data_IF_910761063849
#
_entry.id   IF_910761063849
#
_cell.length_a   1.000
_cell.length_b   1.000
_cell.length_c   1.000
_cell.angle_alpha   90.00
_cell.angle_beta   90.00
_cell.angle_gamma   90.00
#
_symmetry.space_group_name_H-M   'P 1'
#
loop_
_entity.id
_entity.type
_entity.pdbx_description
1 polymer ?
#
# COMPACT_ATOMS: atom_id res chain seq x y z
N UNK A 1 0.85 -4.58 -9.44
CA UNK A 1 0.03 -3.69 -11.16
C UNK A 1 -0.21 -5.01 -11.93
N UNK A 2 0.06 -5.75 -12.26
CA UNK A 2 -0.07 -7.81 -12.56
C UNK A 2 1.14 -7.54 -13.42
N UNK A 3 2.24 -8.03 -12.17
CA UNK A 3 3.63 -9.01 -12.48
C UNK A 3 3.25 -10.47 -12.01
N UNK A 4 2.62 -10.79 -12.78
CA UNK A 4 2.38 -12.54 -12.44
C UNK A 4 3.63 -13.62 -12.43
N UNK A 5 5.02 -12.97 -13.00
CA UNK A 5 6.05 -13.77 -12.51
C UNK A 5 6.69 -13.71 -11.39
N UNK A 6 6.14 -12.81 -10.60
CA UNK A 6 7.05 -12.32 -9.36
C UNK A 6 6.80 -13.63 -8.32
N UNK A 7 7.66 -14.50 -8.64
CA UNK A 7 8.01 -15.35 -7.74
C UNK A 7 9.61 -15.17 -6.96
N UNK A 8 9.62 -16.42 -6.16
CA UNK A 8 11.00 -16.01 -5.09
C UNK A 8 12.25 -15.66 -6.23
N UNK A 9 12.51 -16.74 -7.10
CA UNK A 9 13.96 -16.46 -7.79
C UNK A 9 13.64 -15.41 -9.18
N UNK A 10 12.28 -14.32 -8.97
CA UNK A 10 13.01 -13.50 -9.75
C UNK A 10 12.80 -12.39 -8.67
N UNK A 11 13.02 -12.27 -7.51
CA UNK A 11 13.30 -11.47 -6.59
C UNK A 11 15.32 -11.66 -6.30
N UNK A 12 15.52 -9.92 -5.56
CA UNK A 12 17.31 -9.85 -5.68
C UNK A 12 17.15 -9.38 -4.18
N UNK A 13 17.76 -9.85 -3.09
CA UNK A 13 18.04 -8.97 -2.03
C UNK A 13 19.81 -8.86 -1.86
N UNK A 14 20.05 -7.40 -1.86
CA UNK A 14 21.09 -6.95 -1.79
C UNK A 14 21.31 -6.67 -0.74
N UNK A 15 22.31 -7.00 0.60
CA UNK A 15 23.23 -6.07 1.86
C UNK A 15 23.78 -5.28 0.69
N UNK A 16 23.59 -3.31 1.28
CA UNK A 16 23.62 -2.38 1.13
C UNK A 16 24.20 -1.68 2.38
N UNK A 17 25.53 -1.25 2.44
CA UNK A 17 26.30 -0.57 3.35
C UNK A 17 26.39 0.74 2.85
N UNK A 18 25.72 1.78 3.31
CA UNK A 18 25.78 3.81 3.17
C UNK A 18 25.66 3.95 4.34
N UNK A 19 26.59 5.60 4.93
CA UNK A 19 26.65 6.06 5.73
C UNK A 19 27.05 5.12 6.86
N UNK A 20 27.89 4.09 7.20
CA UNK A 20 27.68 3.42 8.10
C UNK A 20 26.91 2.17 8.64
N UNK A 21 25.77 2.38 7.92
CA UNK A 21 24.69 1.73 8.33
C UNK A 21 24.83 0.37 7.29
N UNK A 22 24.52 -0.93 7.85
CA UNK A 22 23.83 -1.68 6.66
C UNK A 22 22.35 -2.37 6.32
N UNK A 23 21.80 -2.45 5.75
CA UNK A 23 20.57 -2.64 5.14
C UNK A 23 20.56 -3.65 3.84
N UNK A 24 19.35 -4.20 4.42
CA UNK A 24 18.67 -5.30 3.21
C UNK A 24 18.05 -4.38 2.07
N UNK A 25 18.01 -4.73 0.70
CA UNK A 25 17.35 -3.87 -0.74
C UNK A 25 16.73 -4.63 -1.11
N UNK A 26 15.42 -5.26 -1.27
CA UNK A 26 14.76 -6.00 -2.10
C UNK A 26 14.46 -5.05 -3.54
N UNK A 27 14.68 -6.20 -4.41
CA UNK A 27 14.10 -6.12 -5.57
C UNK A 27 13.86 -6.96 -6.34
N UNK A 28 12.31 -6.44 -6.93
CA UNK A 28 11.64 -7.21 -7.72
C UNK A 28 12.51 -7.04 -9.54
N UNK A 29 12.96 -8.51 -10.10
CA UNK A 29 13.90 -8.45 -11.17
C UNK A 29 12.78 -9.51 -12.61
N UNK A 30 13.05 -9.31 -13.54
CA UNK A 30 12.35 -10.21 -14.30
C UNK A 30 10.87 -9.60 -14.51
N UNK A 31 10.52 -8.38 -15.63
CA UNK A 31 9.58 -8.23 -15.53
C UNK A 31 9.18 -8.76 -17.17
N UNK A 32 9.79 -9.47 -18.07
CA UNK A 32 9.50 -10.01 -19.17
C UNK A 32 8.05 -10.83 -19.40
N UNK A 33 7.41 -11.41 -17.84
CA UNK A 33 6.01 -11.74 -17.80
C UNK A 33 5.06 -11.09 -16.96
N UNK A 34 4.68 -9.49 -17.78
CA UNK A 34 4.49 -8.53 -16.49
C UNK A 34 3.14 -7.80 -17.72
N UNK A 35 2.48 -7.42 -16.98
CA UNK A 35 0.94 -6.12 -18.00
C UNK A 35 0.12 -7.45 -18.21
N UNK A 36 0.56 -7.63 -19.68
CA UNK A 36 -0.05 -8.74 -20.46
C UNK A 36 0.65 -9.79 -21.20
N UNK A 37 2.04 -9.35 -21.09
CA UNK A 37 2.96 -10.93 -21.22
C UNK A 37 2.61 -11.66 -20.98
N UNK A 38 3.16 -12.57 -20.99
CA UNK A 38 3.49 -14.07 -20.74
C UNK A 38 5.47 -14.53 -21.34
N UNK A 39 5.66 -13.44 -21.78
CA UNK A 39 7.33 -13.52 -22.11
C UNK A 39 6.76 -13.38 -23.82
N UNK A 40 6.84 -14.50 -24.45
CA UNK A 40 6.92 -14.95 -25.75
C UNK A 40 5.60 -14.97 -26.63
N UNK A 41 4.79 -15.16 -25.45
CA UNK A 41 3.00 -15.05 -26.24
C UNK A 41 2.13 -14.23 -24.90
N UNK A 42 1.11 -14.06 -25.39
CA UNK A 42 0.04 -13.65 -24.45
C UNK A 42 0.16 -13.92 -23.00
N UNK A 43 -0.15 -13.60 -22.05
CA UNK A 43 -0.39 -13.74 -20.81
C UNK A 43 -1.55 -14.83 -20.46
N UNK A 44 -1.15 -15.79 -20.00
CA UNK A 44 -2.57 -17.35 -20.23
C UNK A 44 -3.79 -16.42 -18.74
N UNK A 45 -5.10 -16.86 -20.11
CA UNK A 45 -6.35 -16.89 -19.28
C UNK A 45 -6.51 -16.67 -18.11
N UNK A 46 -5.83 -17.54 -16.94
CA UNK A 46 -5.90 -17.71 -15.92
C UNK A 46 -4.58 -16.96 -14.85
N UNK A 47 -3.82 -16.02 -15.81
CA UNK A 47 -2.56 -15.39 -14.98
C UNK A 47 -3.75 -14.04 -14.13
N UNK A 48 -2.61 -14.12 -12.67
CA UNK A 48 -3.51 -13.34 -12.12
C UNK A 48 -4.85 -13.80 -11.13
N UNK A 49 -5.35 -14.55 -11.58
CA UNK A 49 -6.40 -15.21 -10.78
C UNK A 49 -5.93 -16.75 -10.27
N UNK A 50 -5.19 -17.47 -10.71
CA UNK A 50 -4.89 -18.45 -9.65
C UNK A 50 -3.11 -18.81 -9.74
N UNK A 51 -2.82 -19.61 -8.99
CA UNK A 51 -1.41 -19.88 -9.26
C UNK A 51 -1.42 -21.02 -9.85
N UNK A 52 -0.56 -21.03 -10.71
CA UNK A 52 0.46 -22.04 -11.92
C UNK A 52 -0.01 -23.61 -11.14
N UNK A 53 0.04 -24.28 -10.08
CA UNK A 53 -0.30 -25.36 -9.50
C UNK A 53 -1.15 -25.05 -8.16
N UNK A 54 -2.42 -25.03 -8.22
CA UNK A 54 -3.60 -24.89 -6.95
C UNK A 54 -4.29 -26.32 -7.02
N UNK A 55 -3.54 -27.22 -5.99
CA UNK A 55 -4.70 -28.21 -5.59
C UNK A 55 -6.26 -28.28 -5.29
N UNK A 56 -6.51 -26.93 -4.67
CA UNK A 56 -7.65 -26.72 -4.51
C UNK A 56 -8.72 -26.33 -5.39
N UNK A 57 -8.46 -25.96 -6.32
CA UNK A 57 -9.16 -25.55 -7.47
C UNK A 57 -9.35 -26.58 -8.49
N UNK A 58 -8.17 -27.49 -8.34
CA UNK A 58 -8.38 -28.95 -9.28
C UNK A 58 -9.35 -29.77 -8.08
N UNK A 59 -9.25 -29.76 -6.92
CA UNK A 59 -9.98 -30.85 -6.38
C UNK A 59 -11.89 -30.20 -5.90
N UNK A 60 -11.74 -28.87 -6.21
CA UNK A 60 -13.22 -28.37 -6.44
C UNK A 60 -13.83 -28.48 -7.62
N UNK A 61 -12.82 -28.96 -9.04
CA UNK A 61 -13.19 -29.15 -10.20
C UNK A 61 -14.03 -30.41 -10.31
N UNK A 62 -12.56 -31.31 -9.96
CA UNK A 62 -13.07 -33.21 -9.61
C UNK A 62 -14.24 -33.05 -8.93
N UNK A 63 -14.85 -32.51 -7.69
CA UNK A 63 -16.48 -33.00 -6.77
C UNK A 63 -17.21 -32.31 -7.58
N UNK A 64 -16.99 -31.22 -8.12
CA UNK A 64 -18.33 -30.66 -9.25
C UNK A 64 -18.40 -31.13 -10.19
N UNK A 65 -17.67 -31.95 -10.71
CA UNK A 65 -17.29 -32.47 -11.88
C UNK A 65 -17.35 -31.70 -13.16
N UNK A 66 -16.66 -30.32 -13.00
CA UNK A 66 -16.13 -29.76 -14.16
C UNK A 66 -17.81 -28.58 -14.26
N UNK A 67 -18.76 -28.56 -13.14
CA UNK A 67 -19.89 -27.44 -12.71
C UNK A 67 -19.39 -26.20 -12.17
N UNK A 68 -18.18 -26.28 -11.53
CA UNK A 68 -17.47 -25.42 -10.66
C UNK A 68 -16.07 -24.68 -11.99
N UNK A 69 -17.38 -23.56 -12.31
CA UNK A 69 -16.72 -22.65 -13.65
C UNK A 69 -15.47 -21.63 -12.85
N UNK A 70 -14.62 -21.41 -12.92
CA UNK A 70 -13.63 -20.16 -12.44
C UNK A 70 -14.35 -19.02 -12.77
N UNK A 71 -13.93 -18.17 -12.08
CA UNK A 71 -14.20 -16.73 -12.39
C UNK A 71 -13.59 -16.44 -13.78
N UNK A 72 -12.30 -16.68 -13.81
CA UNK A 72 -11.64 -15.98 -15.27
C UNK A 72 -11.70 -16.93 -16.24
N UNK A 73 -12.66 -17.57 -16.71
CA UNK A 73 -13.19 -18.58 -17.95
C UNK A 73 -14.71 -17.81 -18.03
N UNK A 74 -14.98 -17.21 -17.69
CA UNK A 74 -16.17 -16.16 -18.34
C UNK A 74 -15.64 -14.91 -18.13
N UNK A 75 -14.63 -14.36 -18.00
CA UNK A 75 -14.19 -12.82 -17.85
C UNK A 75 -13.90 -12.56 -19.01
N UNK A 76 -14.29 -11.45 -20.02
CA UNK A 76 -14.25 -10.86 -20.96
C UNK A 76 -12.92 -10.40 -21.15
N UNK A 77 -12.07 -10.78 -22.31
CA UNK A 77 -10.39 -9.84 -22.51
C UNK A 77 -10.70 -9.21 -23.38
N UNK A 78 -9.38 -8.62 -23.57
CA UNK A 78 -9.21 -7.52 -24.58
C UNK A 78 -7.69 -8.15 -24.86
N UNK A 79 -7.41 -8.63 -25.78
CA UNK A 79 -5.84 -8.95 -26.64
C UNK A 79 -5.50 -7.58 -27.62
N UNK A 80 -4.68 -7.78 -27.82
CA UNK A 80 -3.60 -6.54 -29.19
C UNK A 80 -2.12 -7.51 -28.98
N UNK A 81 -1.83 -8.02 -30.02
CA UNK A 81 -0.75 -8.67 -30.49
C UNK A 81 0.92 -7.20 -29.49
N UNK A 82 0.51 -5.69 -29.40
CA UNK A 82 1.12 -5.19 -29.11
C UNK A 82 1.31 -5.32 -27.52
N UNK A 83 0.36 -5.24 -26.68
CA UNK A 83 0.16 -5.14 -25.23
C UNK A 83 -0.10 -7.07 -24.62
N UNK A 84 -0.36 -7.95 -24.94
CA UNK A 84 -0.50 -9.27 -25.05
C UNK A 84 -2.24 -9.23 -24.50
N UNK A 85 -2.70 -9.98 -23.37
CA UNK A 85 -3.78 -10.23 -23.12
C UNK A 85 -4.05 -9.65 -21.60
N UNK A 86 -4.76 -8.95 -21.22
CA UNK A 86 -5.47 -8.28 -20.01
C UNK A 86 -7.18 -8.45 -19.96
N UNK A 87 -7.67 -8.60 -18.68
CA UNK A 87 -9.32 -8.29 -18.53
C UNK A 87 -9.27 -7.01 -19.03
N UNK A 88 -10.79 -7.40 -20.11
CA UNK A 88 -11.25 -6.06 -20.11
C UNK A 88 -11.81 -4.86 -19.26
N UNK A 89 -12.33 -5.47 -18.37
CA UNK A 89 -12.60 -4.22 -17.00
C UNK A 89 -11.82 -4.60 -16.20
N UNK A 90 -10.98 -3.71 -15.99
CA UNK A 90 -10.46 -3.69 -14.74
C UNK A 90 -10.62 -2.46 -13.54
N UNK A 91 -12.09 -1.73 -13.42
CA UNK A 91 -12.73 -1.41 -12.36
C UNK A 91 -13.13 -1.96 -11.71
N UNK A 92 -13.17 -3.16 -11.85
CA UNK A 92 -13.77 -4.06 -10.30
C UNK A 92 -12.57 -5.34 -10.44
N UNK A 93 -11.20 -4.95 -10.20
CA UNK A 93 -10.28 -5.95 -10.08
C UNK A 93 -10.52 -5.52 -8.94
N UNK A 94 -10.17 -6.85 -8.23
CA UNK A 94 -9.94 -7.30 -6.17
C UNK A 94 -8.29 -7.69 -6.24
N UNK A 95 -8.05 -6.43 -5.53
CA UNK A 95 -5.97 -6.67 -5.33
C UNK A 95 -5.88 -8.24 -4.21
N UNK A 96 -6.81 -7.78 -3.48
CA UNK A 96 -7.13 -9.36 -2.23
C UNK A 96 -7.19 -10.45 -3.17
N UNK A 97 -7.38 -10.78 -4.27
CA UNK A 97 -8.15 -11.51 -4.64
C UNK A 97 -6.54 -12.50 -5.92
N UNK A 98 -5.99 -11.13 -6.01
CA UNK A 98 -4.82 -11.53 -7.16
C UNK A 98 -3.97 -12.52 -6.70
N UNK A 99 -3.46 -13.11 -7.77
CA UNK A 99 -2.12 -13.98 -7.74
C UNK A 99 -1.43 -14.32 -8.38
N UNK A 100 0.04 -14.34 -7.81
CA UNK A 100 0.95 -14.97 -9.00
C UNK A 100 1.23 -15.94 -9.45
N UNK A 101 1.72 -16.38 -10.64
CA UNK A 101 2.17 -17.46 -10.74
C UNK A 101 2.33 -18.67 -9.59
N UNK A 102 3.14 -18.06 -8.98
CA UNK A 102 4.14 -19.09 -8.20
C UNK A 102 3.34 -18.24 -6.89
N UNK A 103 3.23 -19.29 -5.79
CA UNK A 103 3.29 -18.44 -4.24
C UNK A 103 4.27 -17.82 -4.31
N UNK A 104 4.26 -15.91 -3.74
CA UNK A 104 5.72 -15.96 -3.19
C UNK A 104 5.45 -15.73 -1.77
N UNK A 105 6.46 -16.02 -0.78
CA UNK A 105 6.18 -15.80 0.63
C UNK A 105 6.20 -14.20 1.06
N UNK A 106 6.52 -13.64 0.46
CA UNK A 106 6.46 -11.88 0.96
C UNK A 106 5.55 -11.02 0.81
N UNK A 107 4.14 -11.86 -0.21
CA UNK A 107 2.59 -11.56 -0.73
C UNK A 107 1.97 -12.21 0.14
N UNK A 108 2.09 -13.56 0.16
CA UNK A 108 1.49 -14.34 1.51
C UNK A 108 1.35 -13.81 2.92
N UNK A 109 2.61 -13.34 3.11
CA UNK A 109 2.73 -12.74 4.91
C UNK A 109 3.09 -10.99 4.85
N UNK A 110 2.61 -10.41 3.52
CA UNK A 110 2.40 -9.51 3.74
C UNK A 110 1.03 -8.54 4.03
N UNK A 111 1.44 -8.03 5.41
CA UNK A 111 0.86 -6.80 6.47
C UNK A 111 -0.18 -5.94 6.14
N UNK A 112 -1.20 -5.58 6.65
CA UNK A 112 -2.01 -4.71 6.01
C UNK A 112 -1.47 -3.17 6.13
N UNK A 113 -0.45 -3.29 7.13
CA UNK A 113 0.52 -1.64 6.64
C UNK A 113 1.67 -1.53 5.88
N UNK A 114 1.95 -3.19 5.12
CA UNK A 114 3.03 -3.30 3.76
C UNK A 114 1.55 -2.92 2.59
N UNK A 115 0.70 -3.33 2.57
CA UNK A 115 -0.21 -3.17 1.61
C UNK A 115 -0.58 -1.52 1.75
N UNK A 116 -1.13 -0.77 3.19
CA UNK A 116 -1.05 0.13 3.12
C UNK A 116 0.29 1.58 2.49
N UNK A 117 1.41 0.82 2.59
CA UNK A 117 2.63 1.82 2.20
C UNK A 117 2.51 1.30 0.81
N UNK A 118 2.54 0.03 0.13
CA UNK A 118 2.38 -0.34 -1.11
C UNK A 118 1.23 0.67 -2.16
N UNK A 119 -0.03 1.10 -1.33
CA UNK A 119 -0.88 2.06 -1.74
C UNK A 119 -0.34 3.10 -2.07
N UNK A 120 -0.23 3.19 -0.98
CA UNK A 120 0.53 5.12 -0.76
C UNK A 120 1.50 5.71 -1.55
N UNK A 121 2.50 4.37 -2.34
CA UNK A 121 2.90 4.81 -3.38
C UNK A 121 2.47 4.60 -4.44
N UNK A 122 1.70 3.99 -4.74
CA UNK A 122 0.79 4.07 -5.84
C UNK A 122 -0.01 5.20 -6.35
N UNK A 123 -0.57 5.83 -5.01
CA UNK A 123 -1.42 6.84 -4.94
C UNK A 123 -0.77 8.21 -5.16
N UNK A 124 0.82 7.98 -5.25
CA UNK A 124 1.55 9.28 -6.03
C UNK A 124 1.22 9.49 -7.52
N UNK A 125 1.29 8.04 -8.44
CA UNK A 125 0.90 7.85 -9.76
C UNK A 125 0.01 8.61 -10.12
N UNK A 126 -0.12 9.70 -10.77
CA UNK A 126 -0.98 9.97 -11.69
C UNK A 126 -0.88 9.61 -12.91
N UNK A 127 -2.64 9.71 -13.56
CA UNK A 127 -3.06 8.86 -14.94
C UNK A 127 -1.74 9.40 -15.68
N UNK A 128 -1.63 10.61 -16.09
CA UNK A 128 -0.80 10.89 -16.79
C UNK A 128 0.91 10.39 -16.45
N UNK A 129 1.14 10.87 -15.63
CA UNK A 129 2.46 9.49 -15.36
C UNK A 129 2.48 8.01 -15.88
N UNK A 130 1.44 7.36 -15.85
CA UNK A 130 1.31 6.23 -16.57
C UNK A 130 1.00 6.57 -17.79
N UNK A 131 0.68 7.38 -18.26
CA UNK A 131 0.42 7.47 -20.14
C UNK A 131 1.72 7.92 -20.25
N UNK A 132 2.71 8.57 -19.43
CA UNK A 132 3.99 8.32 -19.88
C UNK A 132 4.73 7.42 -20.17
N UNK A 133 4.94 6.60 -19.06
CA UNK A 133 5.29 5.28 -19.04
C UNK A 133 5.14 4.37 -20.18
N UNK A 134 4.13 4.00 -20.22
CA UNK A 134 3.26 3.48 -21.38
C UNK A 134 4.10 3.72 -23.01
N UNK A 135 4.06 5.14 -22.57
CA UNK A 135 4.44 5.72 -24.38
C UNK A 135 6.01 5.24 -24.33
N UNK A 136 6.71 5.09 -23.64
CA UNK A 136 8.21 4.26 -23.66
C UNK A 136 8.07 2.88 -23.75
N UNK A 137 7.11 2.28 -23.83
CA UNK A 137 7.17 1.38 -24.67
C UNK A 137 6.99 0.90 -25.84
N UNK A 138 6.98 2.36 -26.64
CA UNK A 138 6.80 2.26 -28.36
C UNK A 138 5.76 1.11 -28.75
N UNK A 139 4.74 1.02 -28.74
CA UNK A 139 3.69 0.04 -28.85
C UNK A 139 3.35 -0.12 -30.39
N UNK A 140 3.31 1.02 -31.10
CA UNK A 140 2.99 0.92 -32.69
C UNK A 140 1.56 0.98 -32.73
N UNK A 141 0.90 1.03 -31.34
CA UNK A 141 -0.89 0.76 -31.45
C UNK A 141 -1.43 1.87 -30.37
N UNK A 142 -2.08 2.88 -30.97
CA UNK A 142 -2.51 4.05 -30.21
C UNK A 142 -3.60 3.36 -29.39
N UNK A 143 -4.50 2.44 -29.87
CA UNK A 143 -5.45 1.68 -29.37
C UNK A 143 -5.20 0.47 -27.78
N UNK A 144 -4.07 -0.21 -28.26
CA UNK A 144 -3.16 -0.88 -26.98
C UNK A 144 -2.96 0.05 -26.45
N UNK A 145 -2.15 1.37 -26.32
CA UNK A 145 -1.38 2.11 -25.29
C UNK A 145 -2.45 2.49 -24.31
N UNK A 146 -3.68 3.04 -25.29
CA UNK A 146 -4.88 3.69 -24.47
C UNK A 146 -5.67 3.06 -23.20
N UNK A 147 -5.60 1.80 -24.20
CA UNK A 147 -6.67 0.64 -23.36
C UNK A 147 -5.79 0.35 -21.79
N UNK A 148 -4.25 0.18 -22.18
CA UNK A 148 -3.28 -0.52 -21.23
C UNK A 148 -3.16 0.81 -20.16
N UNK A 149 -3.20 2.27 -20.94
CA UNK A 149 -3.34 3.35 -19.72
C UNK A 149 -4.29 2.98 -18.47
N UNK A 150 -5.52 2.85 -19.38
CA UNK A 150 -6.96 2.88 -18.17
C UNK A 150 -7.00 1.41 -17.37
N UNK A 151 -6.55 0.16 -18.26
CA UNK A 151 -6.32 -0.22 -16.99
C UNK A 151 -5.78 -0.58 -15.88
N UNK A 152 -4.19 0.28 -16.36
CA UNK A 152 -3.31 0.29 -15.37
C UNK A 152 -3.74 1.32 -14.33
N UNK A 153 -4.41 2.42 -14.65
CA UNK A 153 -5.15 3.74 -14.36
C UNK A 153 -6.38 2.65 -12.90
N UNK A 154 -7.17 1.86 -13.50
CA UNK A 154 -8.39 1.28 -12.85
C UNK A 154 -7.99 0.31 -11.94
N UNK A 155 -6.76 -0.46 -11.80
CA UNK A 155 -5.91 -1.11 -11.37
C UNK A 155 -5.31 -0.74 -9.97
N UNK A 156 -4.68 0.74 -9.85
CA UNK A 156 -4.25 1.14 -9.17
C UNK A 156 -5.37 2.13 -8.04
N UNK A 157 -6.37 2.74 -8.80
CA UNK A 157 -7.58 2.85 -8.09
C UNK A 157 -8.56 1.97 -7.19
N UNK A 158 -8.48 0.56 -7.35
CA UNK A 158 -8.80 -0.64 -6.92
C UNK A 158 -7.77 -1.05 -5.43
N UNK A 159 -6.49 -0.91 -5.93
CA UNK A 159 -5.64 -0.97 -4.79
C UNK A 159 -5.87 -0.05 -3.95
N UNK A 160 -5.66 1.40 -4.35
CA UNK A 160 -6.37 2.04 -3.18
C UNK A 160 -7.21 2.47 -2.54
N UNK A 161 -8.25 1.83 -2.91
CA UNK A 161 -9.84 1.82 -2.11
C UNK A 161 -9.54 0.71 -1.51
N UNK A 162 -9.15 -0.35 -2.15
CA UNK A 162 -8.70 -1.59 -0.73
C UNK A 162 -7.68 -1.31 0.12
N UNK A 163 -7.04 -0.56 -0.10
CA UNK A 163 -5.76 -0.89 1.22
C UNK A 163 -5.63 0.72 2.00
N UNK A 164 -5.67 2.13 1.37
CA UNK A 164 -5.62 3.19 1.88
C UNK A 164 -6.38 3.49 2.64
N UNK A 165 -7.96 2.67 3.00
CA UNK A 165 -8.81 3.04 4.21
C UNK A 165 -9.00 1.78 5.37
N UNK A 166 -7.90 0.43 4.93
CA UNK A 166 -8.05 -0.82 5.76
C UNK A 166 -7.26 -0.70 7.11
N UNK A 167 -6.23 0.26 7.02
CA UNK A 167 -5.86 0.57 8.53
C UNK A 167 -6.19 1.96 8.96
N UNK A 168 -5.34 2.80 10.11
CA UNK A 168 -5.50 4.24 9.83
C UNK A 168 -4.55 4.54 9.11
N UNK A 169 -4.97 5.82 8.57
CA UNK A 169 -4.34 6.45 7.23
C UNK A 169 -3.58 7.47 7.69
N UNK A 170 -3.29 7.96 8.95
CA UNK A 170 -2.43 9.21 9.34
C UNK A 170 -0.91 8.81 8.91
N UNK A 171 -0.61 9.82 8.18
CA UNK A 171 0.36 9.76 7.75
C UNK A 171 1.29 10.88 7.37
N UNK A 172 2.79 11.47 7.65
CA UNK A 172 3.68 12.49 7.54
C UNK A 172 3.66 12.85 8.85
N UNK A 173 3.32 12.66 10.19
CA UNK A 173 3.19 13.18 11.08
C UNK A 173 4.74 14.06 11.92
N UNK A 174 4.12 15.53 11.37
CA UNK A 174 5.33 16.88 11.86
C UNK A 174 4.66 17.51 13.54
N UNK A 175 5.87 17.90 13.90
CA UNK A 175 5.14 18.96 15.17
C UNK A 175 6.15 19.99 14.98
N UNK A 176 5.55 21.32 14.91
CA UNK A 176 5.98 22.39 14.98
C UNK A 176 5.91 23.20 15.93
N UNK A 177 6.65 24.41 16.75
CA UNK A 177 5.58 25.45 17.54
C UNK A 177 4.36 24.79 18.24
N UNK A 178 4.31 23.38 19.07
CA UNK A 178 3.58 23.09 19.70
C UNK A 178 2.19 22.88 18.78
N UNK A 179 2.62 22.23 17.67
CA UNK A 179 1.34 22.12 16.71
C UNK A 179 1.40 20.54 15.75
N UNK A 180 1.30 19.83 15.92
CA UNK A 180 0.74 18.81 15.29
C UNK A 180 0.41 18.98 13.88
N UNK A 181 1.03 18.57 13.10
CA UNK A 181 0.25 18.02 12.01
C UNK A 181 0.65 17.18 11.16
N UNK A 182 -0.25 16.36 9.92
CA UNK A 182 -0.04 15.13 9.94
C UNK A 182 -1.33 15.17 8.37
N UNK A 183 -1.37 14.14 7.81
CA UNK A 183 -2.25 14.30 6.63
C UNK A 183 -2.91 12.85 6.72
N UNK A 184 -4.04 12.24 6.05
CA UNK A 184 -5.01 11.61 5.90
C UNK A 184 -4.75 11.26 4.54
N UNK A 185 -3.63 9.95 4.15
CA UNK A 185 -3.95 9.18 3.22
C UNK A 185 -4.90 9.03 2.13
N UNK A 186 -5.88 8.50 3.06
CA UNK A 186 -7.57 7.76 2.33
C UNK A 186 -8.35 8.84 1.86
N UNK A 187 -8.13 10.09 2.40
CA UNK A 187 -8.94 10.99 2.01
C UNK A 187 -8.06 12.32 1.43
N UNK A 188 -6.76 12.14 1.47
CA UNK A 188 -6.08 13.00 0.46
C UNK A 188 -6.15 12.61 -1.38
N UNK A 189 -6.23 10.87 -1.15
CA UNK A 189 -6.51 10.06 -2.21
C UNK A 189 -8.06 10.11 -2.72
N UNK A 190 -9.10 10.48 -2.36
CA UNK A 190 -10.21 10.71 -2.31
C UNK A 190 -10.97 9.17 -2.78
N UNK A 191 -10.65 8.37 -1.59
CA UNK A 191 -11.09 6.74 -1.63
C UNK A 191 -11.98 6.85 -0.02
N UNK A 192 -11.72 8.18 0.77
CA UNK A 192 -12.71 7.71 2.16
C UNK A 192 -13.41 9.43 2.44
N UNK A 193 -14.55 9.66 2.96
CA UNK A 193 -14.76 10.86 3.98
C UNK A 193 -13.80 11.48 5.17
N UNK A 194 -13.42 12.83 5.44
CA UNK A 194 -13.51 12.72 6.57
C UNK A 194 -13.48 12.43 7.67
N UNK A 195 -12.66 11.95 8.43
CA UNK A 195 -13.74 11.11 9.68
C UNK A 195 -14.24 12.41 10.94
N UNK A 196 -15.27 12.36 11.82
CA UNK A 196 -15.33 13.32 12.91
C UNK A 196 -14.77 13.99 13.29
N UNK A 197 -13.61 13.20 13.66
CA UNK A 197 -12.40 14.41 14.37
C UNK A 197 -11.24 13.18 14.80
N UNK A 198 -9.99 14.09 14.35
CA UNK A 198 -8.83 13.26 15.08
C UNK A 198 -8.75 13.33 16.43
N UNK A 199 -8.14 12.36 16.98
CA UNK A 199 -7.85 12.33 18.50
C UNK A 199 -6.17 12.07 18.95
N UNK A 200 -4.88 13.21 19.45
CA UNK A 200 -4.19 12.37 19.97
C UNK A 200 -3.56 12.70 21.34
N UNK A 201 -3.46 11.13 21.69
CA UNK A 201 -2.83 10.90 23.43
C UNK A 201 -1.20 11.20 23.48
N UNK A 202 -0.68 12.07 24.22
CA UNK A 202 0.24 12.36 24.45
C UNK A 202 1.29 11.90 25.60
N UNK A 203 1.97 11.23 25.60
CA UNK A 203 3.20 10.73 26.22
C UNK A 203 4.58 11.13 26.28
N UNK A 204 5.04 11.67 27.41
CA UNK A 204 6.59 11.11 27.67
C UNK A 204 6.76 10.16 27.92
N UNK A 205 7.76 9.71 26.39
CA UNK A 205 8.20 8.74 26.38
C UNK A 205 9.92 8.18 26.92
N UNK A 206 10.15 7.21 27.51
CA UNK A 206 11.40 7.25 28.16
C UNK A 206 12.06 5.57 26.56
N UNK A 207 12.73 6.26 26.00
CA UNK A 207 13.18 5.03 24.82
C UNK A 207 14.38 4.08 25.59
N UNK A 208 14.51 4.21 26.74
CA UNK A 208 15.31 3.30 27.37
C UNK A 208 14.73 2.21 27.99
N UNK A 209 13.83 2.30 28.65
CA UNK A 209 12.77 1.41 29.72
C UNK A 209 11.42 1.26 28.75
N UNK A 210 11.34 1.61 27.26
CA UNK A 210 9.86 1.96 26.84
C UNK A 210 8.56 2.55 27.16
N UNK A 211 8.63 2.63 29.06
CA UNK A 211 7.77 3.80 29.60
C UNK A 211 7.15 4.93 28.85
N UNK A 212 5.86 5.08 28.92
CA UNK A 212 5.11 5.78 28.38
C UNK A 212 4.89 6.46 29.73
N UNK A 213 4.91 8.35 29.63
CA UNK A 213 3.74 8.89 31.13
C UNK A 213 2.98 9.78 30.24
N UNK A 214 2.13 9.87 30.20
CA UNK A 214 0.38 10.41 29.85
C UNK A 214 0.65 11.69 30.33
N UNK A 215 0.70 12.97 29.18
CA UNK A 215 0.72 14.43 29.21
C UNK A 215 -0.30 14.68 29.65
N UNK A 216 -1.65 14.41 27.97
CA UNK A 216 -2.88 14.81 27.53
C UNK A 216 -3.01 14.42 26.67
N UNK A 217 -4.53 14.65 26.56
CA UNK A 217 -5.11 14.01 25.39
C UNK A 217 -5.81 15.46 24.36
N UNK A 218 -5.55 15.57 23.25
CA UNK A 218 -6.08 16.65 22.19
C UNK A 218 -6.92 16.21 21.31
N UNK A 219 -8.26 17.19 20.38
CA UNK A 219 -8.75 16.69 19.45
C UNK A 219 -8.98 17.74 18.38
N UNK A 220 -9.02 17.52 17.48
CA UNK A 220 -9.40 18.57 16.42
C UNK A 220 -10.35 18.19 15.35
N UNK A 221 -10.69 18.66 14.31
CA UNK A 221 -11.91 17.78 13.21
C UNK A 221 -10.55 18.26 11.96
N UNK A 222 -10.29 18.58 12.02
CA UNK A 222 -8.74 18.54 11.10
C UNK A 222 -7.62 18.04 11.38
N UNK A 223 -6.34 17.89 10.80
CA UNK A 223 -5.60 16.58 10.79
C UNK A 223 -4.37 17.71 11.07
N UNK A 224 -4.80 18.47 12.67
CA UNK A 224 -3.73 19.86 12.97
C UNK A 224 -4.06 20.05 14.30
N UNK A 225 -3.53 19.43 15.51
CA UNK A 225 -4.13 19.58 16.75
C UNK A 225 -2.74 20.32 17.51
N UNK A 226 -3.72 20.88 18.64
CA UNK A 226 -2.19 21.59 19.89
C UNK A 226 -2.15 20.16 20.82
N UNK A 227 -0.53 20.88 20.71
CA UNK A 227 -0.36 19.76 22.04
C UNK A 227 -0.74 20.50 23.00
N UNK A 228 -0.77 19.44 24.15
CA UNK A 228 -0.70 20.21 25.49
C UNK A 228 0.17 20.62 26.57
N UNK A 229 -0.43 21.44 27.56
CA UNK A 229 1.20 22.04 28.17
C UNK A 229 1.44 20.67 28.64
N UNK A 230 3.10 20.91 29.21
CA UNK A 230 3.88 20.35 30.09
C UNK A 230 4.80 18.88 29.08
N UNK A 231 4.80 19.39 27.58
CA UNK A 231 6.13 19.19 26.92
C UNK A 231 7.63 18.37 27.31
N UNK A 232 8.35 17.25 27.13
CA UNK A 232 9.33 17.73 27.28
C UNK A 232 10.25 18.78 26.97
N UNK A 233 11.07 19.59 27.82
CA UNK A 233 11.76 20.60 27.76
C UNK A 233 13.28 20.45 27.21
N UNK A 234 13.56 19.53 28.25
CA UNK A 234 14.99 19.48 27.61
C UNK A 234 15.46 18.48 26.31
N UNK A 235 16.76 18.74 25.88
CA UNK A 235 17.26 18.25 24.65
C UNK A 235 17.00 16.79 24.75
N UNK A 236 16.91 15.83 23.68
CA UNK A 236 17.32 14.63 23.83
C UNK A 236 16.02 14.09 24.66
N UNK A 237 14.81 14.47 24.88
CA UNK A 237 13.88 14.33 25.65
C UNK A 237 13.08 13.48 24.79
N UNK A 238 12.10 12.65 24.78
CA UNK A 238 11.00 11.96 23.34
C UNK A 238 9.72 12.33 23.99
N UNK A 239 8.84 12.04 23.18
CA UNK A 239 7.42 12.01 22.87
C UNK A 239 7.16 11.00 21.96
N UNK A 240 6.14 10.35 22.66
CA UNK A 240 4.66 9.55 21.79
C UNK A 240 3.44 9.65 21.99
N UNK A 241 3.34 10.01 20.14
CA UNK A 241 2.18 10.85 20.06
C UNK A 241 1.15 9.07 19.50
N UNK A 242 0.10 8.89 20.02
CA UNK A 242 -0.72 7.98 19.80
C UNK A 242 -2.14 8.71 18.81
N UNK A 243 -2.51 8.39 17.21
CA UNK A 243 -2.94 9.30 16.56
C UNK A 243 -4.47 8.61 16.17
N UNK A 244 -5.33 8.80 16.76
CA UNK A 244 -6.98 8.08 16.03
C UNK A 244 -7.84 9.10 15.31
N UNK A 245 -8.27 7.86 14.36
CA UNK A 245 -9.08 9.22 13.95
C UNK A 245 -10.54 8.67 14.00
N UNK A 246 -11.64 8.97 14.57
CA UNK A 246 -12.96 8.67 14.81
C UNK A 246 -13.66 9.05 14.31
N UNK A 247 -14.80 8.51 14.42
CA UNK A 247 -16.38 8.71 13.57
C UNK A 247 -16.23 8.42 12.16
N UNK A 248 -15.12 7.53 11.96
CA UNK A 248 -15.32 7.45 9.79
C UNK A 248 -16.22 5.90 9.85
N UNK A 249 -16.49 6.01 8.60
CA UNK A 249 -17.26 4.26 8.53
C UNK A 249 -15.91 3.20 8.27
N UNK A 250 -14.87 3.35 8.63
CA UNK A 250 -13.86 2.34 8.68
C UNK A 250 -13.56 2.33 10.00
N UNK A 251 -13.40 1.32 11.10
CA UNK A 251 -13.29 0.83 12.09
C UNK A 251 -11.95 0.79 12.68
N UNK A 252 -10.89 0.51 11.89
CA UNK A 252 -9.61 0.44 11.65
C UNK A 252 -8.96 1.81 12.08
N UNK A 253 -9.25 2.97 11.92
CA UNK A 253 -9.01 4.25 11.85
C UNK A 253 -9.30 4.76 12.98
N UNK A 254 -10.05 4.47 14.36
CA UNK A 254 -9.91 4.16 15.65
C UNK A 254 -8.53 3.45 16.23
N UNK A 255 -7.65 2.67 15.89
CA UNK A 255 -6.95 1.95 16.02
C UNK A 255 -5.36 2.74 16.26
N UNK A 256 -5.00 3.48 16.98
CA UNK A 256 -3.51 4.37 16.91
C UNK A 256 -2.53 4.36 16.12
N UNK A 257 -2.00 5.21 15.57
CA UNK A 257 -0.77 5.57 14.87
C UNK A 257 0.22 6.04 15.69
N UNK A 258 1.48 5.58 16.38
CA UNK A 258 2.13 6.30 17.11
C UNK A 258 3.33 6.88 16.39
N UNK A 259 3.44 8.35 16.94
CA UNK A 259 4.56 9.21 16.19
C UNK A 259 5.61 9.11 17.38
N UNK A 260 6.86 8.77 17.05
CA UNK A 260 7.83 9.00 18.55
C UNK A 260 8.19 10.53 17.49
N UNK A 261 8.91 11.36 18.52
CA UNK A 261 9.33 12.67 18.38
C UNK A 261 10.58 12.67 19.10
N UNK A 262 11.52 12.94 18.68
CA UNK A 262 13.10 13.76 19.92
C UNK A 262 12.85 15.20 19.54
N UNK A 263 13.15 15.69 20.60
CA UNK A 263 13.38 17.20 20.60
C UNK A 263 14.94 17.23 20.44
N UNK A 264 15.10 18.06 19.40
CA UNK A 264 16.59 18.40 19.27
C UNK A 264 16.72 20.30 19.33
N UNK A 265 18.08 20.37 18.77
CA UNK A 265 18.16 22.22 18.63
C UNK A 265 17.42 22.94 17.94
N UNK A 266 16.85 22.41 16.56
CA UNK A 266 16.58 22.50 15.99
C UNK A 266 14.66 22.35 15.91
N UNK A 267 14.16 21.59 17.00
CA UNK A 267 12.64 21.70 17.25
C UNK A 267 12.34 20.25 17.74
N UNK A 268 11.56 19.93 17.61
CA UNK A 268 10.91 18.13 17.24
C UNK A 268 11.18 17.52 16.29
N UNK A 269 11.72 16.63 16.21
CA UNK A 269 12.10 15.15 14.71
C UNK A 269 11.45 14.14 14.78
N UNK A 270 10.86 13.93 13.70
CA UNK A 270 10.12 12.66 13.67
C UNK A 270 11.16 11.38 13.79
N UNK A 271 10.98 10.48 14.75
CA UNK A 271 12.12 9.59 14.76
C UNK A 271 12.01 8.23 14.60
N UNK A 272 10.37 7.81 14.87
CA UNK A 272 10.32 6.59 14.67
C UNK A 272 8.03 6.87 14.12
N UNK A 273 8.02 5.91 13.57
CA UNK A 273 6.65 5.57 13.35
C UNK A 273 6.07 4.48 12.80
N UNK A 274 4.72 4.15 13.44
CA UNK A 274 4.41 2.90 13.34
C UNK A 274 3.31 2.70 13.43
N UNK A 275 2.12 1.52 12.97
CA UNK A 275 1.11 1.03 13.26
C UNK A 275 0.84 -0.28 14.30
N UNK A 276 -0.07 -0.51 14.96
CA UNK A 276 0.10 -1.77 15.11
C UNK A 276 -0.86 -2.76 13.81
N UNK A 277 -0.20 -3.85 13.51
CA UNK A 277 -0.31 -4.89 12.48
C UNK A 277 -1.75 -5.34 13.03
N UNK A 278 -2.57 -5.96 12.65
CA UNK A 278 -3.39 -7.00 12.64
C UNK A 278 -3.17 -8.18 12.35
#
# INVERSE_FOLDING_TARGET
LNHVDAKAINSLDVLVTETGKSYVRHYLIDFGSALGSGGVAPADYWAGSEYLVQPSDVARQMVSFGFSVPKWRTTPFYEASAIGRLPRHNADFNPELWKPRVPNQAFLHARSDDKFWAAQKLAALTTDMIRAAVRTGEFGDAAAEAFLVRALAERRDAIRRAYLSAVNPISQPALDAGTLTFTNAAVEADVARMPREYVASWSRFDNTTHEATLIGETSAPTPQLRAPAGLPAAEGGFLKVELSALGSAHPAWAKPASAYFQLTHGGWRLVGFERVPE
#
